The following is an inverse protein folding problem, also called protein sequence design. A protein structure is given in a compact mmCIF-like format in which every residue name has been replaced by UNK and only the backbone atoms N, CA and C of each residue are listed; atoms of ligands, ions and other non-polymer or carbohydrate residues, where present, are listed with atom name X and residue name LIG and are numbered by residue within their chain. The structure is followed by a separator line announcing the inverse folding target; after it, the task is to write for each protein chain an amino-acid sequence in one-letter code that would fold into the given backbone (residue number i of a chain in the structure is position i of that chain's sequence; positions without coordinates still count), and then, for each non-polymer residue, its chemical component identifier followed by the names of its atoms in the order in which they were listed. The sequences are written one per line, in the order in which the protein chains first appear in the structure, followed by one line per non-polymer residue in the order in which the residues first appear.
data_IF_216203177760
#
_entry.id   IF_216203177760
#
_cell.length_a   1.000
_cell.length_b   1.000
_cell.length_c   1.000
_cell.angle_alpha   90.00
_cell.angle_beta   90.00
_cell.angle_gamma   90.00
#
_symmetry.space_group_name_H-M   'P 1'
#
loop_
_entity.id
_entity.type
_entity.pdbx_description
1 polymer ?
#
# COMPACT_ATOMS: atom_id res chain seq x y z
N UNK A 1 3.31 -9.50 4.21
CA UNK A 1 3.40 -10.09 5.51
C UNK A 1 2.87 -9.48 6.30
N UNK A 2 1.79 -9.46 7.20
CA UNK A 2 1.76 -9.26 8.65
C UNK A 2 2.51 -9.46 9.24
N UNK A 3 3.08 -8.09 10.10
CA UNK A 3 3.86 -8.09 11.11
C UNK A 3 2.94 -8.28 12.41
N UNK A 4 2.00 -9.52 12.54
CA UNK A 4 1.78 -10.57 13.51
C UNK A 4 2.32 -9.97 15.04
N UNK A 5 1.97 -10.60 15.99
CA UNK A 5 2.42 -10.79 17.91
C UNK A 5 3.47 -11.65 17.61
N UNK A 6 3.95 -11.99 16.55
CA UNK A 6 5.08 -12.91 16.20
C UNK A 6 6.16 -12.37 16.39
N UNK A 7 6.20 -10.92 16.32
CA UNK A 7 7.51 -10.03 16.51
C UNK A 7 8.12 -10.09 18.26
N UNK A 8 7.01 -10.16 18.96
CA UNK A 8 7.13 -10.43 20.77
C UNK A 8 7.73 -11.53 21.11
N UNK A 9 7.45 -12.43 20.37
CA UNK A 9 8.79 -13.72 20.66
C UNK A 9 9.90 -13.49 20.31
N UNK A 10 10.33 -13.08 19.45
CA UNK A 10 11.52 -12.36 18.61
C UNK A 10 12.57 -11.14 19.46
N UNK A 11 11.31 -10.59 19.84
CA UNK A 11 12.07 -9.27 20.81
C UNK A 11 12.84 -9.62 22.08
N UNK A 12 12.99 -10.84 22.76
CA UNK A 12 13.40 -11.52 23.64
C UNK A 12 15.04 -12.02 23.29
N UNK A 13 14.84 -12.03 21.99
CA UNK A 13 16.90 -12.29 20.98
C UNK A 13 17.33 -10.91 21.14
N UNK A 14 16.63 -9.88 20.51
CA UNK A 14 17.12 -8.52 20.29
C UNK A 14 17.84 -7.70 22.07
N UNK A 15 16.43 -7.80 22.94
CA UNK A 15 16.95 -7.34 24.22
C UNK A 15 17.81 -8.11 25.19
N UNK A 16 18.21 -9.54 24.87
CA UNK A 16 19.58 -10.39 25.49
C UNK A 16 20.07 -10.67 25.14
N UNK A 17 21.63 -9.96 24.91
CA UNK A 17 22.44 -10.38 23.39
C UNK A 17 23.64 -10.54 24.04
N UNK A 18 23.84 -11.51 24.71
CA UNK A 18 24.74 -12.80 25.55
C UNK A 18 24.33 -13.80 26.23
N UNK A 19 24.95 -15.31 25.86
CA UNK A 19 25.04 -16.61 26.48
C UNK A 19 23.38 -16.88 26.42
N UNK A 20 22.37 -16.43 26.67
CA UNK A 20 21.14 -17.46 26.00
C UNK A 20 21.02 -17.21 24.93
N UNK A 21 21.10 -16.52 23.67
CA UNK A 21 21.26 -16.41 22.29
C UNK A 21 20.98 -17.64 21.69
N UNK A 22 22.41 -18.85 21.99
CA UNK A 22 22.48 -19.91 21.31
C UNK A 22 21.82 -21.26 22.33
N UNK A 23 21.24 -20.81 23.14
CA UNK A 23 20.16 -21.35 23.97
C UNK A 23 18.54 -21.50 24.01
N UNK A 24 18.54 -20.19 23.71
CA UNK A 24 17.28 -19.29 23.19
C UNK A 24 16.85 -19.86 21.98
N UNK A 25 17.85 -19.80 21.25
CA UNK A 25 17.66 -20.50 19.37
C UNK A 25 17.29 -21.93 19.31
N UNK A 26 18.22 -22.36 20.46
CA UNK A 26 17.29 -24.15 20.17
C UNK A 26 16.07 -24.51 20.80
N UNK A 27 15.27 -23.35 21.56
CA UNK A 27 14.45 -23.52 22.58
C UNK A 27 13.23 -22.55 21.52
N UNK A 28 13.63 -21.43 21.23
CA UNK A 28 12.35 -20.59 20.05
C UNK A 28 13.33 -20.65 18.81
N UNK A 29 13.35 -21.90 17.86
CA UNK A 29 13.86 -21.75 16.57
C UNK A 29 13.21 -20.53 15.91
N UNK A 30 14.23 -19.63 15.14
CA UNK A 30 13.74 -19.52 13.66
C UNK A 30 12.82 -19.51 13.30
N UNK A 31 11.52 -18.99 13.59
CA UNK A 31 10.08 -19.50 12.28
C UNK A 31 10.50 -19.00 10.78
N UNK A 32 10.96 -20.34 9.93
CA UNK A 32 11.26 -20.13 8.77
C UNK A 32 10.18 -19.42 8.73
N UNK A 33 10.09 -18.73 6.68
CA UNK A 33 8.95 -18.21 6.29
C UNK A 33 8.66 -19.03 5.05
N UNK A 34 8.85 -20.60 4.89
CA UNK A 34 9.02 -21.47 3.80
C UNK A 34 8.01 -21.22 2.75
N UNK A 35 6.92 -20.25 2.66
CA UNK A 35 6.07 -19.93 1.53
C UNK A 35 6.91 -19.16 0.74
N UNK A 36 6.76 -17.72 1.36
CA UNK A 36 8.01 -16.63 0.48
C UNK A 36 9.46 -17.46 0.11
N UNK A 37 10.09 -17.78 0.90
CA UNK A 37 11.18 -18.53 0.38
C UNK A 37 11.46 -19.03 -0.59
N UNK A 38 10.29 -19.82 -0.58
CA UNK A 38 9.92 -21.22 -1.58
C UNK A 38 8.99 -20.45 -3.08
N UNK A 39 8.41 -19.94 -2.55
CA UNK A 39 8.01 -18.72 -3.78
C UNK A 39 9.21 -18.29 -4.40
N UNK A 40 10.04 -17.32 -3.36
CA UNK A 40 11.35 -16.86 -4.73
C UNK A 40 11.90 -17.77 -5.08
N UNK A 41 12.73 -18.59 -4.29
CA UNK A 41 13.04 -19.58 -4.87
C UNK A 41 12.93 -20.42 -6.19
N UNK A 42 11.17 -20.92 -6.12
CA UNK A 42 10.62 -21.19 -7.52
C UNK A 42 10.93 -20.35 -8.38
N UNK A 43 10.60 -19.35 -8.60
CA UNK A 43 10.53 -18.39 -9.25
C UNK A 43 11.34 -18.09 -9.76
N UNK A 44 12.38 -17.73 -9.63
CA UNK A 44 14.30 -17.32 -9.83
C UNK A 44 14.90 -18.42 -10.33
N UNK A 45 13.84 -19.44 -10.58
CA UNK A 45 14.65 -20.61 -11.50
C UNK A 45 14.04 -20.90 -12.96
N UNK A 46 15.70 -20.99 -13.71
CA UNK A 46 14.86 -20.51 -14.62
C UNK A 46 14.03 -21.84 -15.27
N UNK A 47 12.76 -21.52 -16.30
CA UNK A 47 11.55 -22.17 -16.78
C UNK A 47 11.97 -23.20 -17.84
N UNK A 48 11.38 -24.20 -16.85
CA UNK A 48 11.51 -25.86 -17.39
C UNK A 48 11.40 -25.73 -19.08
N UNK A 49 10.54 -24.86 -19.37
CA UNK A 49 9.81 -24.83 -20.84
C UNK A 49 8.97 -23.56 -21.33
N UNK A 50 9.28 -22.64 -21.79
CA UNK A 50 8.51 -21.70 -21.94
C UNK A 50 8.73 -20.34 -21.55
N UNK A 51 8.19 -19.06 -22.29
CA UNK A 51 8.43 -17.19 -22.09
C UNK A 51 7.32 -17.37 -20.53
N UNK A 52 7.72 -16.97 -19.42
CA UNK A 52 7.32 -16.85 -18.25
C UNK A 52 6.83 -15.04 -18.11
N UNK A 53 5.82 -14.08 -17.72
CA UNK A 53 5.68 -13.17 -16.89
C UNK A 53 7.36 -13.11 -16.50
N UNK A 54 7.91 -13.66 -15.38
CA UNK A 54 8.43 -13.44 -14.83
C UNK A 54 9.98 -13.33 -15.15
N UNK A 55 10.03 -13.85 -16.36
CA UNK A 55 11.06 -14.30 -17.14
C UNK A 55 11.12 -13.06 -18.25
N UNK A 56 9.86 -12.13 -18.52
CA UNK A 56 10.14 -11.15 -19.77
C UNK A 56 11.25 -10.20 -19.56
N UNK A 57 11.75 -9.42 -20.50
CA UNK A 57 12.70 -8.62 -20.90
C UNK A 57 12.44 -7.50 -20.18
N UNK A 58 11.57 -7.25 -19.98
CA UNK A 58 11.07 -5.79 -19.11
C UNK A 58 11.26 -5.86 -17.17
N UNK A 59 11.52 -7.49 -17.05
CA UNK A 59 11.30 -7.90 -15.81
C UNK A 59 12.53 -7.61 -14.46
N UNK A 60 12.82 -7.46 -13.77
CA UNK A 60 13.68 -7.01 -12.52
C UNK A 60 14.57 -8.30 -12.88
N UNK A 61 13.85 -9.56 -12.71
CA UNK A 61 14.11 -11.10 -12.58
C UNK A 61 15.21 -11.09 -14.17
N UNK A 62 14.68 -11.33 -14.58
CA UNK A 62 15.85 -11.10 -16.45
C UNK A 62 16.60 -10.54 -16.87
N UNK A 63 17.02 -9.15 -15.80
CA UNK A 63 18.05 -8.21 -16.01
C UNK A 63 18.88 -8.29 -14.59
N UNK A 64 18.53 -8.80 -13.85
CA UNK A 64 19.16 -9.35 -12.71
C UNK A 64 20.02 -10.62 -13.34
N UNK A 65 19.72 -11.59 -14.02
CA UNK A 65 19.96 -12.78 -14.84
C UNK A 65 20.88 -12.56 -15.97
N UNK A 66 20.97 -11.40 -16.81
CA UNK A 66 21.60 -11.13 -17.78
C UNK A 66 22.83 -9.61 -17.39
N UNK A 67 22.63 -9.17 -16.46
CA UNK A 67 23.47 -7.91 -16.27
C UNK A 67 24.93 -8.40 -15.67
N UNK A 68 24.87 -9.15 -14.23
CA UNK A 68 25.86 -9.63 -13.43
C UNK A 68 25.98 -11.22 -12.72
N UNK A 69 26.93 -11.22 -12.84
CA UNK A 69 27.89 -12.47 -12.35
C UNK A 69 27.51 -12.48 -11.12
N UNK A 70 26.23 -12.90 -10.94
CA UNK A 70 26.11 -12.81 -8.95
C UNK A 70 26.07 -14.13 -8.46
N UNK A 71 26.33 -14.64 -7.23
CA UNK A 71 26.79 -15.74 -6.20
C UNK A 71 24.76 -15.68 -6.44
N UNK A 72 24.69 -17.50 -6.56
CA UNK A 72 23.01 -18.18 -7.27
C UNK A 72 21.99 -17.74 -5.51
N UNK A 73 22.86 -17.18 -4.47
CA UNK A 73 21.53 -17.02 -3.37
C UNK A 73 21.63 -15.41 -3.65
N UNK A 74 22.26 -14.48 -4.20
CA UNK A 74 21.81 -13.24 -4.52
C UNK A 74 20.94 -12.63 -5.31
N UNK A 75 20.20 -13.77 -6.21
CA UNK A 75 18.95 -12.94 -6.90
C UNK A 75 17.76 -12.91 -5.97
N UNK A 76 17.93 -14.87 -5.38
CA UNK A 76 16.57 -14.55 -4.52
C UNK A 76 16.61 -13.52 -3.51
N UNK A 77 17.76 -13.57 -3.00
CA UNK A 77 17.79 -12.25 -1.80
C UNK A 77 17.09 -11.01 -2.38
N UNK A 78 17.95 -10.39 -3.93
CA UNK A 78 17.40 -8.97 -4.02
C UNK A 78 15.58 -9.18 -4.11
N UNK A 79 15.07 -10.34 -5.05
CA UNK A 79 13.83 -10.17 -5.33
C UNK A 79 12.91 -10.05 -3.67
N UNK A 80 13.79 -11.13 -2.88
CA UNK A 80 13.22 -11.35 -1.74
C UNK A 80 12.78 -9.57 -0.95
N UNK A 81 14.20 -8.87 -0.95
CA UNK A 81 13.87 -7.68 -0.77
C UNK A 81 13.13 -6.63 -1.21
N UNK A 82 13.38 -6.69 -2.70
CA UNK A 82 11.99 -5.54 -3.42
C UNK A 82 10.31 -6.34 -2.78
N UNK A 83 10.15 -7.46 -2.64
CA UNK A 83 8.51 -8.21 -2.81
C UNK A 83 8.84 -7.23 -1.07
N UNK A 84 9.69 -7.71 0.04
CA UNK A 84 8.98 -7.17 1.47
C UNK A 84 8.64 -6.09 1.13
N UNK A 85 9.72 -5.06 0.61
CA UNK A 85 10.00 -3.30 0.62
C UNK A 85 8.84 -2.75 -0.20
N UNK A 86 8.16 -3.52 -1.22
CA UNK A 86 7.06 -3.02 -2.23
C UNK A 86 5.78 -3.29 -1.68
N UNK A 87 5.34 -4.24 -1.22
CA UNK A 87 4.00 -4.60 -0.72
C UNK A 87 3.52 -3.99 0.19
N UNK A 88 3.79 -4.10 1.80
CA UNK A 88 3.15 -3.04 2.51
C UNK A 88 3.54 -1.72 2.87
N UNK A 89 5.07 -1.45 2.30
CA UNK A 89 4.79 0.83 2.19
C UNK A 89 3.57 0.82 1.02
N UNK A 90 3.50 0.53 -0.16
CA UNK A 90 2.64 0.85 -1.25
C UNK A 90 1.28 0.92 -0.68
N UNK A 91 1.23 -0.22 -0.33
CA UNK A 91 -0.81 -0.66 0.08
C UNK A 91 -1.14 0.23 1.31
N UNK A 92 0.14 0.60 2.24
CA UNK A 92 -0.37 1.50 3.42
C UNK A 92 -0.48 2.93 2.59
N UNK A 93 0.65 2.88 1.89
CA UNK A 93 0.60 4.74 1.42
C UNK A 93 -0.82 4.89 0.65
N UNK A 94 -1.51 3.93 0.24
CA UNK A 94 -2.87 4.24 -0.76
C UNK A 94 -3.95 4.12 0.12
N UNK A 95 -3.68 3.22 0.91
CA UNK A 95 -4.79 2.96 2.44
C UNK A 95 -4.98 4.90 3.06
N UNK A 96 -3.75 5.20 3.56
CA UNK A 96 -3.82 6.48 4.10
C UNK A 96 -4.34 7.62 2.85
N UNK A 97 -4.33 7.62 1.72
CA UNK A 97 -4.08 8.23 0.66
C UNK A 97 -5.58 8.39 0.38
N UNK A 98 -6.51 7.36 0.15
CA UNK A 98 -7.77 6.93 -0.59
C UNK A 98 -9.05 7.39 1.07
N UNK A 99 -8.11 7.25 1.93
CA UNK A 99 -9.03 7.47 3.40
C UNK A 99 -9.01 9.28 3.11
N UNK A 100 -7.65 10.02 3.41
CA UNK A 100 -7.68 11.58 2.93
C UNK A 100 -8.31 12.00 1.58
N UNK A 101 -8.73 11.93 0.68
CA UNK A 101 -9.09 11.80 -0.89
C UNK A 101 -10.79 11.83 -0.52
N UNK A 102 -11.25 10.58 0.75
CA UNK A 102 -12.43 10.02 0.90
C UNK A 102 -13.42 10.98 2.19
N UNK A 103 -12.55 12.22 2.84
CA UNK A 103 -12.64 12.73 3.89
C UNK A 103 -13.57 13.83 3.79
N UNK A 104 -14.80 14.21 4.02
CA UNK A 104 -15.77 15.48 3.39
C UNK A 104 -14.95 16.79 3.17
N UNK A 105 -14.19 17.30 3.84
CA UNK A 105 -13.29 18.62 3.97
C UNK A 105 -12.54 18.54 2.60
N UNK A 106 -11.99 17.57 2.22
CA UNK A 106 -11.04 17.30 1.07
C UNK A 106 -11.85 16.99 -0.38
N UNK A 107 -13.17 16.98 -0.43
CA UNK A 107 -13.93 16.47 -1.27
C UNK A 107 -13.67 17.04 -2.83
N UNK A 108 -13.04 18.83 -2.77
CA UNK A 108 -12.57 19.71 -3.62
C UNK A 108 -11.51 19.26 -4.27
N UNK A 109 -10.28 18.36 -3.70
CA UNK A 109 -9.07 18.21 -3.79
C UNK A 109 -10.25 16.55 -4.75
N UNK A 110 -10.63 15.73 -4.55
CA UNK A 110 -11.02 14.55 -5.22
C UNK A 110 -11.70 15.26 -6.42
N UNK A 111 -12.46 16.05 -6.30
CA UNK A 111 -13.55 16.79 -7.94
C UNK A 111 -12.48 17.52 -8.65
N UNK A 112 -11.38 17.87 -8.43
CA UNK A 112 -10.46 18.63 -9.08
C UNK A 112 -9.44 17.40 -9.65
N UNK A 113 -9.14 16.29 -8.79
CA UNK A 113 -8.57 15.34 -9.35
C UNK A 113 -9.76 14.60 -10.12
N UNK A 114 -10.56 14.50 -10.22
CA UNK A 114 -11.57 13.66 -11.00
C UNK A 114 -11.85 14.65 -12.49
N UNK A 115 -11.52 16.40 -12.49
CA UNK A 115 -11.50 16.94 -13.15
C UNK A 115 -10.45 16.43 -14.10
N UNK A 116 -9.65 16.57 -13.58
CA UNK A 116 -8.08 16.95 -13.89
C UNK A 116 -7.76 15.49 -14.65
N UNK A 117 -8.38 14.46 -14.33
CA UNK A 117 -8.04 12.80 -14.92
C UNK A 117 -8.75 12.86 -16.01
N UNK A 118 -9.49 13.61 -16.43
CA UNK A 118 -10.91 13.67 -18.17
C UNK A 118 -9.39 14.47 -18.50
N UNK A 119 -8.54 15.48 -18.25
CA UNK A 119 -7.82 16.23 -19.20
C UNK A 119 -6.12 15.47 -19.24
N UNK A 120 -5.91 14.41 -20.11
CA UNK A 120 -4.87 13.40 -20.27
C UNK A 120 -3.70 13.97 -19.86
N UNK A 121 -3.48 15.35 -20.07
CA UNK A 121 -2.13 15.79 -19.67
C UNK A 121 -2.02 16.32 -18.59
N UNK A 122 -3.07 17.58 -18.50
CA UNK A 122 -3.09 18.35 -16.88
C UNK A 122 -3.26 16.95 -15.56
N UNK A 123 -3.48 16.05 -15.66
CA UNK A 123 -4.15 14.79 -15.04
C UNK A 123 -2.97 13.97 -14.49
N UNK A 124 -2.08 14.30 -15.10
CA UNK A 124 -0.68 13.70 -14.42
C UNK A 124 -0.29 14.43 -13.53
N UNK A 125 -0.37 15.97 -13.83
CA UNK A 125 0.45 16.65 -12.86
C UNK A 125 -0.25 16.63 -11.64
N UNK A 126 -1.72 17.35 -11.65
CA UNK A 126 -2.52 17.30 -10.64
C UNK A 126 -2.10 15.80 -9.67
N UNK A 127 -2.18 14.62 -10.52
CA UNK A 127 -2.61 13.53 -9.60
C UNK A 127 -1.17 13.07 -8.74
N UNK A 128 0.14 13.37 -9.51
CA UNK A 128 1.84 13.61 -8.77
C UNK A 128 1.42 14.43 -7.64
N UNK A 129 0.96 15.77 -7.56
CA UNK A 129 1.07 16.43 -7.00
C UNK A 129 0.08 15.82 -5.74
N UNK A 130 -1.50 15.27 -5.95
CA UNK A 130 -1.92 14.56 -4.79
C UNK A 130 -1.04 12.86 -4.13
N UNK A 131 -0.56 12.64 -4.94
CA UNK A 131 0.25 11.36 -4.35
C UNK A 131 1.21 12.02 -3.18
N UNK A 132 1.81 13.41 -3.88
CA UNK A 132 2.94 13.67 -3.10
C UNK A 132 2.54 14.23 -1.90
N UNK A 133 1.47 15.00 -2.05
CA UNK A 133 0.41 15.59 -0.29
C UNK A 133 0.34 14.24 0.56
N UNK A 134 -0.37 13.22 -0.23
CA UNK A 134 -0.54 12.12 0.70
C UNK A 134 0.77 11.49 1.61
N UNK A 135 1.60 11.14 0.74
CA UNK A 135 3.08 10.52 1.19
C UNK A 135 3.76 11.76 2.35
N UNK A 136 3.32 13.19 2.27
CA UNK A 136 3.88 13.91 3.50
C UNK A 136 2.98 13.83 4.21
N UNK A 137 1.82 13.84 4.45
CA UNK A 137 0.70 13.74 5.37
C UNK A 137 1.32 12.22 6.02
N UNK A 138 1.48 11.12 5.25
CA UNK A 138 1.14 9.83 5.58
C UNK A 138 2.41 9.07 5.02
N UNK A 139 4.19 9.57 5.71
CA UNK A 139 5.03 8.57 4.93
C UNK A 139 4.96 7.12 5.39
N UNK A 140 4.95 6.62 4.46
CA UNK A 140 5.04 5.12 4.88
C UNK A 140 6.02 4.53 5.83
N UNK A 141 6.89 5.41 5.45
CA UNK A 141 8.04 4.83 6.35
C UNK A 141 8.68 6.43 7.20
N UNK A 142 7.75 6.47 8.61
CA UNK A 142 7.91 7.78 8.89
C UNK A 142 9.17 8.11 9.81
N UNK A 143 9.28 6.95 10.25
CA UNK A 143 11.30 7.03 11.21
C UNK A 143 12.51 7.64 10.84
N UNK A 144 13.37 8.14 11.19
CA UNK A 144 15.01 8.02 11.21
C UNK A 144 15.50 7.31 10.30
N UNK A 145 15.86 7.99 8.96
CA UNK A 145 16.99 6.97 7.99
C UNK A 145 18.24 7.26 8.68
N UNK A 146 18.88 6.06 9.58
CA UNK A 146 19.98 6.32 10.03
C UNK A 146 21.33 6.24 8.96
N UNK A 147 22.42 7.42 8.78
CA UNK A 147 24.08 7.13 7.99
C UNK A 147 24.71 7.05 9.56
N UNK A 148 25.92 6.00 9.24
CA UNK A 148 27.06 6.39 9.71
C UNK A 148 27.90 7.59 9.47
N UNK A 149 28.50 8.25 10.40
CA UNK A 149 29.12 9.12 9.69
C UNK A 149 30.94 8.90 9.87
N UNK A 150 31.43 8.78 8.54
CA UNK A 150 32.89 8.76 8.06
C UNK A 150 33.25 8.60 9.37
N UNK A 151 35.12 7.66 9.46
CA UNK A 151 35.40 8.08 10.70
C UNK A 151 36.13 9.45 10.78
N UNK A 152 36.55 9.92 9.43
CA UNK A 152 36.90 11.11 9.68
C UNK A 152 36.09 12.71 10.50
N UNK A 153 34.82 12.06 10.84
CA UNK A 153 33.52 12.98 11.72
C UNK A 153 32.96 14.31 10.04
N UNK A 154 32.25 14.59 10.73
CA UNK A 154 31.78 15.65 9.95
C UNK A 154 30.97 17.08 10.27
N UNK A 155 31.04 18.13 9.50
CA UNK A 155 30.29 19.78 10.45
C UNK A 155 28.83 19.49 9.64
N UNK A 156 27.42 19.19 10.92
CA UNK A 156 26.32 19.22 10.22
C UNK A 156 25.90 20.79 10.80
N UNK A 157 25.30 21.62 10.47
CA UNK A 157 24.68 23.06 10.64
C UNK A 157 25.40 23.63 12.08
N UNK A 158 26.90 23.38 11.34
CA UNK A 158 28.00 24.03 12.35
C UNK A 158 28.33 23.40 13.79
N UNK A 159 27.49 22.01 13.98
CA UNK A 159 28.02 21.45 14.76
C UNK A 159 29.48 20.09 14.37
N UNK A 160 30.56 19.99 15.02
CA UNK A 160 31.16 18.59 14.77
C UNK A 160 30.60 17.55 15.47
N UNK A 161 30.13 16.73 14.19
CA UNK A 161 29.80 15.14 14.76
C UNK A 161 30.88 14.27 14.49
N UNK A 162 31.33 13.29 15.67
CA UNK A 162 32.21 12.47 15.38
C UNK A 162 31.89 11.19 14.62
N UNK A 163 33.31 11.29 14.29
CA UNK A 163 33.13 9.55 13.59
C UNK A 163 32.54 8.40 14.08
N UNK A 164 31.97 7.47 13.39
CA UNK A 164 31.19 6.68 13.71
C UNK A 164 29.68 6.85 14.45
N UNK A 165 29.27 8.30 14.80
CA UNK A 165 28.03 8.41 15.34
C UNK A 165 26.77 7.69 14.11
N UNK A 166 25.98 7.58 14.96
CA UNK A 166 24.78 7.42 13.92
C UNK A 166 24.26 8.98 13.94
N UNK A 167 23.24 9.39 12.76
CA UNK A 167 22.56 10.59 12.19
C UNK A 167 21.40 10.19 11.39
N UNK A 168 20.78 11.03 11.38
CA UNK A 168 19.27 10.56 10.86
C UNK A 168 18.15 11.64 10.86
N UNK A 169 17.33 12.13 9.99
CA UNK A 169 16.27 12.40 9.69
C UNK A 169 15.22 12.07 9.58
N UNK A 170 14.02 12.22 10.09
CA UNK A 170 12.76 11.74 10.19
C UNK A 170 11.83 12.36 9.31
N UNK A 171 11.44 11.89 8.50
CA UNK A 171 10.37 12.26 7.82
C UNK A 171 9.05 12.88 7.86
N UNK A 172 8.59 12.35 8.98
CA UNK A 172 7.13 12.91 10.02
C UNK A 172 7.63 13.94 10.31
N UNK A 173 8.76 14.30 11.26
CA UNK A 173 8.89 15.48 11.97
C UNK A 173 9.23 16.50 10.78
N UNK A 174 9.81 16.16 9.76
CA UNK A 174 10.33 17.20 8.79
C UNK A 174 9.12 17.54 7.88
N UNK A 175 8.23 16.58 7.42
CA UNK A 175 7.42 17.24 6.51
C UNK A 175 6.45 17.95 7.65
N UNK A 176 6.13 18.01 8.68
CA UNK A 176 5.21 18.74 9.57
C UNK A 176 5.73 19.89 10.31
N UNK A 177 7.35 20.12 9.90
CA UNK A 177 7.92 21.32 9.91
C UNK A 177 7.12 22.81 9.59
N UNK A 178 6.33 23.85 10.17
CA UNK A 178 5.79 24.38 9.36
C UNK A 178 6.64 25.58 8.80
N UNK A 179 8.04 25.35 8.71
CA UNK A 179 9.59 26.43 8.25
C UNK A 179 9.45 25.79 6.49
N UNK A 180 9.08 24.75 6.30
CA UNK A 180 9.64 23.74 5.19
C UNK A 180 8.04 23.75 4.85
N UNK A 181 6.92 23.40 4.90
CA UNK A 181 5.25 23.55 4.50
C UNK A 181 4.28 24.22 5.34
N UNK A 182 3.67 25.02 4.77
CA UNK A 182 3.19 25.95 5.43
C UNK A 182 1.30 25.35 5.77
N UNK A 183 0.95 25.29 7.07
CA UNK A 183 -0.03 24.67 7.22
C UNK A 183 0.17 22.79 7.09
N UNK A 184 1.40 22.51 8.05
CA UNK A 184 1.72 21.59 7.57
C UNK A 184 0.55 20.29 7.64
N UNK A 185 -0.71 20.33 8.47
CA UNK A 185 -1.73 19.58 9.07
C UNK A 185 -2.28 19.47 8.32
N UNK A 186 -2.78 20.58 7.01
CA UNK A 186 -3.94 20.00 5.98
C UNK A 186 -3.13 19.83 4.62
N UNK A 187 -4.04 18.67 4.31
CA UNK A 187 -4.41 17.94 3.20
C UNK A 187 -4.34 18.87 2.35
N UNK A 188 -3.16 19.48 1.34
CA UNK A 188 -3.38 20.14 0.09
C UNK A 188 -2.19 20.31 -0.88
N UNK A 189 -2.95 19.76 -1.82
CA UNK A 189 -1.94 19.12 -3.28
C UNK A 189 -1.17 20.47 -4.34
N UNK A 190 -2.34 21.35 -4.21
CA UNK A 190 -1.51 22.53 -4.69
C UNK A 190 -0.58 23.07 -4.55
N UNK A 191 0.33 22.78 -2.95
CA UNK A 191 1.76 23.02 -2.40
C UNK A 191 2.40 22.57 -3.51
N UNK A 192 2.24 21.78 -4.07
CA UNK A 192 3.34 20.45 -5.49
C UNK A 192 3.09 21.40 -6.80
N UNK A 193 2.05 22.15 -6.48
CA UNK A 193 1.93 22.76 -8.26
C UNK A 193 3.23 24.27 -8.10
N UNK A 194 3.23 24.59 -7.04
CA UNK A 194 4.46 25.79 -6.86
C UNK A 194 5.67 25.46 -5.79
N UNK A 195 5.88 24.65 -5.60
CA UNK A 195 6.71 24.18 -4.45
C UNK A 195 7.93 24.70 -4.81
N UNK A 196 9.04 25.16 -4.13
CA UNK A 196 10.03 25.93 -4.06
C UNK A 196 10.97 25.10 -4.06
N UNK A 197 12.12 25.25 -3.75
CA UNK A 197 13.55 24.06 -3.63
C UNK A 197 13.14 23.76 -2.36
N UNK A 198 12.88 24.29 -1.25
CA UNK A 198 12.92 24.19 -0.12
C UNK A 198 11.88 23.01 0.76
N UNK A 199 10.62 22.92 0.12
CA UNK A 199 9.99 22.08 0.04
C UNK A 199 10.40 21.18 -0.03
N UNK A 200 10.62 21.20 -1.98
CA UNK A 200 11.12 19.74 -2.49
C UNK A 200 12.02 19.30 -1.59
N UNK A 201 13.02 20.08 -1.02
CA UNK A 201 13.93 19.28 -0.29
C UNK A 201 13.59 18.69 0.93
N UNK A 202 12.99 19.22 1.69
CA UNK A 202 12.41 18.62 2.66
C UNK A 202 11.42 17.57 2.49
N UNK A 203 10.96 17.12 1.26
CA UNK A 203 10.41 15.97 0.86
C UNK A 203 11.10 14.40 0.82
N UNK A 204 10.77 13.75 1.91
CA UNK A 204 11.90 12.82 2.38
C UNK A 204 11.06 11.16 2.25
N UNK A 205 10.01 11.59 1.65
CA UNK A 205 8.99 9.83 1.48
C UNK A 205 9.77 8.85 0.55
N UNK A 206 10.46 9.53 0.00
CA UNK A 206 11.64 8.15 -1.17
C UNK A 206 12.74 8.19 -0.21
N UNK A 207 12.86 9.14 0.49
CA UNK A 207 14.28 9.48 0.71
C UNK A 207 15.17 10.29 -0.21
N UNK A 208 16.54 10.86 0.20
CA UNK A 208 17.40 11.45 -1.03
C UNK A 208 19.20 10.63 -0.63
N UNK A 209 19.82 11.09 -1.81
CA UNK A 209 21.02 11.16 -2.38
C UNK A 209 21.24 9.27 -2.70
N UNK A 210 22.80 8.88 -2.87
CA UNK A 210 22.30 7.82 -3.01
C UNK A 210 22.17 6.50 -2.39
N UNK A 211 21.49 6.36 -1.72
CA UNK A 211 20.51 5.48 -0.61
C UNK A 211 18.92 5.58 -0.78
N UNK A 212 18.60 6.73 -1.87
CA UNK A 212 17.00 7.11 -1.80
C UNK A 212 16.74 5.69 -2.72
N UNK A 213 14.87 5.37 -2.19
CA UNK A 213 14.23 4.66 -2.37
C UNK A 213 14.20 4.11 -4.02
N UNK A 214 14.99 2.57 -4.34
CA UNK A 214 15.02 2.11 -5.36
C UNK A 214 13.83 2.36 -6.47
N UNK A 215 12.57 1.43 -5.24
CA UNK A 215 11.47 1.51 -5.72
C UNK A 215 10.32 2.43 -6.17
N UNK A 216 11.16 3.68 -5.89
CA UNK A 216 9.91 4.76 -5.83
C UNK A 216 9.01 4.38 -7.12
N UNK A 217 9.98 5.06 -8.43
CA UNK A 217 8.80 4.74 -9.46
C UNK A 217 7.75 3.65 -9.87
N UNK A 218 8.25 2.44 -9.63
CA UNK A 218 7.28 1.89 -9.19
C UNK A 218 6.04 1.75 -8.12
N UNK A 219 6.42 2.30 -7.54
CA UNK A 219 5.60 2.88 -6.20
C UNK A 219 4.73 4.07 -6.64
N UNK A 220 5.21 4.69 -7.50
CA UNK A 220 4.14 5.63 -7.75
C UNK A 220 3.23 5.72 -9.00
N UNK A 221 3.79 4.52 -9.65
CA UNK A 221 3.22 3.99 -11.37
C UNK A 221 1.79 2.96 -10.69
N UNK A 222 2.21 2.34 -9.97
CA UNK A 222 1.20 1.47 -8.83
C UNK A 222 0.20 2.59 -8.37
N UNK A 223 0.31 3.99 -7.20
CA UNK A 223 -0.69 4.68 -7.22
C UNK A 223 -1.05 5.35 -8.07
N UNK A 224 -0.83 5.80 -9.16
CA UNK A 224 -1.09 6.67 -10.06
C UNK A 224 -2.07 5.57 -10.68
N UNK A 225 -1.69 4.24 -11.09
CA UNK A 225 -2.53 3.92 -12.17
C UNK A 225 -3.75 3.24 -11.31
N UNK A 226 -4.06 2.83 -9.79
CA UNK A 226 -5.21 3.18 -9.17
C UNK A 226 -6.17 3.80 -9.05
N UNK A 227 -5.67 5.27 -8.56
CA UNK A 227 -6.11 6.17 -8.08
C UNK A 227 -6.70 6.29 -9.41
N UNK A 228 -5.86 6.88 -10.71
CA UNK A 228 -7.02 6.92 -12.09
C UNK A 228 -8.05 5.90 -12.16
N UNK A 229 -7.70 4.60 -11.83
CA UNK A 229 -8.80 3.75 -11.95
C UNK A 229 -10.00 3.78 -11.60
N UNK A 230 -10.13 4.27 -10.11
CA UNK A 230 -11.18 4.60 -8.90
C UNK A 230 -11.75 5.80 -9.59
N UNK A 231 -10.46 6.63 -9.43
CA UNK A 231 -11.35 8.64 -9.00
C UNK A 231 -11.51 8.95 -10.58
N UNK A 232 -11.64 8.15 -11.61
CA UNK A 232 -11.45 8.39 -13.13
C UNK A 232 -13.08 8.57 -13.48
N UNK A 233 -14.39 7.49 -12.54
CA UNK A 233 -15.45 6.76 -12.59
C UNK A 233 -15.89 7.11 -11.62
N UNK A 234 -15.27 7.04 -10.42
CA UNK A 234 -15.60 6.72 -8.76
C UNK A 234 -15.76 7.91 -8.24
N UNK A 235 -16.72 8.44 -7.58
CA UNK A 235 -15.87 8.99 -6.15
C UNK A 235 -16.16 8.25 -4.73
N UNK A 236 -15.55 8.60 -3.82
CA UNK A 236 -15.15 8.00 -2.46
C UNK A 236 -15.48 9.16 -1.27
N UNK A 237 -16.41 8.16 -0.17
CA UNK A 237 -16.39 9.07 0.84
C UNK A 237 -16.68 7.64 1.99
N UNK A 238 -16.16 8.24 3.30
CA UNK A 238 -15.93 7.29 4.80
C UNK A 238 -17.56 6.60 4.43
N UNK A 239 -17.25 5.22 4.42
CA UNK A 239 -18.87 4.59 5.03
C UNK A 239 -18.82 5.31 6.94
N UNK A 240 -20.13 5.46 6.50
CA UNK A 240 -21.14 6.50 8.08
C UNK A 240 -21.18 5.01 9.23
N UNK A 241 -21.41 3.63 8.65
CA UNK A 241 -20.85 2.32 9.61
C UNK A 241 -19.59 2.70 10.02
N UNK A 242 -18.75 3.12 10.01
CA UNK A 242 -17.49 3.48 10.15
C UNK A 242 -16.89 5.11 10.83
N UNK A 243 -17.86 5.83 10.77
CA UNK A 243 -17.59 7.55 10.82
C UNK A 243 -17.22 7.48 12.56
N UNK A 244 -17.38 6.35 13.26
CA UNK A 244 -17.12 6.49 14.88
C UNK A 244 -15.44 6.20 15.31
N UNK A 245 -14.87 5.67 13.66
CA UNK A 245 -13.47 5.47 14.10
C UNK A 245 -11.99 5.92 13.53
N UNK A 246 -12.79 7.50 13.25
CA UNK A 246 -10.89 8.43 12.76
C UNK A 246 -9.96 7.84 14.39
N UNK A 247 -9.69 7.26 15.18
CA UNK A 247 -8.19 7.09 15.85
C UNK A 247 -8.51 5.77 15.34
N UNK A 248 -8.78 4.77 14.22
CA UNK A 248 -9.06 3.68 13.62
C UNK A 248 -7.80 4.10 12.56
N UNK A 249 -7.75 5.74 12.30
CA UNK A 249 -6.23 6.24 11.16
C UNK A 249 -5.50 7.06 11.65
N UNK A 250 -5.36 6.61 13.02
CA UNK A 250 -3.87 7.29 13.42
C UNK A 250 -2.91 6.11 12.53
N UNK A 251 -1.94 6.89 12.60
CA UNK A 251 -0.58 6.11 12.18
C UNK A 251 -0.38 5.33 13.42
N UNK A 252 -0.26 3.85 13.69
CA UNK A 252 0.39 2.72 14.43
C UNK A 252 1.90 2.63 13.80
N UNK A 253 3.53 3.29 14.29
CA UNK A 253 4.57 2.55 13.88
C UNK A 253 4.65 1.29 14.07
N UNK A 254 4.90 0.21 13.05
CA UNK A 254 5.53 -0.61 13.13
C UNK A 254 6.89 -1.08 13.24
N UNK A 255 8.01 -0.54 13.75
CA UNK A 255 9.38 -0.43 13.39
C UNK A 255 9.63 -0.09 12.34
N UNK A 256 9.56 -0.41 11.20
CA UNK A 256 9.68 0.02 9.60
C UNK A 256 8.57 0.94 8.75
N UNK A 257 7.56 0.35 8.90
CA UNK A 257 6.13 1.11 8.34
C UNK A 257 5.53 1.63 8.93
N UNK A 258 4.89 2.51 8.90
CA UNK A 258 3.31 2.83 9.44
C UNK A 258 1.95 2.40 8.31
N UNK A 259 1.04 1.58 9.37
CA UNK A 259 0.21 1.66 9.08
C UNK A 259 -0.73 1.89 9.76
N UNK A 260 -2.60 2.03 9.47
CA UNK A 260 -3.80 2.52 10.29
C UNK A 260 -3.68 2.13 11.55
N UNK A 261 -3.93 2.33 13.09
CA UNK A 261 -4.06 1.40 13.75
C UNK A 261 -5.64 0.68 13.50
N UNK A 262 -6.24 0.87 13.51
CA UNK A 262 -7.15 -0.18 13.27
C UNK A 262 -7.35 -1.46 12.45
N UNK A 263 -6.41 -1.22 11.47
CA UNK A 263 -6.00 -1.76 10.34
C UNK A 263 -6.99 -1.49 9.31
N UNK A 264 -7.74 -1.02 9.10
CA UNK A 264 -8.91 -1.28 8.62
C UNK A 264 -9.80 0.18 7.95
N UNK A 265 -9.95 0.43 6.85
CA UNK A 265 -10.22 1.47 5.94
C UNK A 265 -11.66 1.36 5.13
N UNK A 266 -12.96 1.77 5.89
CA UNK A 266 -14.00 1.13 4.81
C UNK A 266 -14.78 2.49 4.31
N UNK A 267 -14.54 2.53 3.25
CA UNK A 267 -14.61 3.65 2.01
C UNK A 267 -15.41 3.27 1.41
N UNK A 268 -17.04 3.75 0.53
CA UNK A 268 -18.10 3.73 0.03
C UNK A 268 -17.83 4.59 -1.45
N UNK A 269 -18.05 3.78 -2.30
CA UNK A 269 -17.55 3.74 -3.95
C UNK A 269 -19.20 3.98 -4.66
N UNK A 270 -18.86 5.34 -4.83
CA UNK A 270 -20.21 6.31 -5.78
C UNK A 270 -20.05 6.08 -7.17
N UNK A 271 -20.37 5.75 -8.19
CA UNK A 271 -20.69 5.89 -9.31
C UNK A 271 -20.66 7.68 -10.08
N UNK A 272 -20.15 8.50 -10.76
CA UNK A 272 -19.88 9.66 -11.41
C UNK A 272 -21.74 9.38 -11.97
N UNK A 273 -22.43 10.84 -11.44
CA UNK A 273 -23.45 10.74 -11.91
C UNK A 273 -23.88 11.02 -13.36
N UNK A 274 -22.80 10.72 -14.11
CA UNK A 274 -22.70 11.27 -15.80
C UNK A 274 -22.31 10.04 -16.25
N UNK A 275 -22.46 8.43 -15.42
CA UNK A 275 -22.16 7.39 -16.16
C UNK A 275 -23.07 6.70 -15.50
N UNK A 276 -24.34 6.83 -14.70
CA UNK A 276 -25.18 6.15 -14.11
C UNK A 276 -25.98 6.08 -15.44
N UNK A 277 -26.27 7.00 -16.45
CA UNK A 277 -27.39 7.13 -17.35
C UNK A 277 -26.54 5.93 -19.05
N UNK A 278 -25.29 5.85 -19.21
CA UNK A 278 -25.23 5.20 -19.69
C UNK A 278 -24.73 3.66 -19.60
N UNK A 279 -24.67 3.00 -18.55
CA UNK A 279 -24.12 1.96 -18.00
C UNK A 279 -25.53 1.10 -17.84
N UNK A 280 -26.62 1.96 -17.31
CA UNK A 280 -28.15 1.33 -17.61
C UNK A 280 -28.55 1.05 -18.36
N UNK A 281 -28.48 1.98 -19.59
CA UNK A 281 -28.80 1.62 -20.92
C UNK A 281 -28.21 0.58 -21.43
N UNK A 282 -27.00 0.35 -21.19
CA UNK A 282 -26.42 -0.94 -21.82
C UNK A 282 -26.50 -2.32 -20.66
N UNK A 283 -27.12 -2.17 -19.55
CA UNK A 283 -27.68 -3.37 -18.52
C UNK A 283 -28.86 -3.27 -19.45
N UNK A 284 -29.99 -2.83 -19.44
CA UNK A 284 -31.04 -2.53 -20.06
C UNK A 284 -31.29 -3.36 -21.18
N UNK A 285 -30.40 -3.01 -21.81
CA UNK A 285 -30.07 -3.53 -23.25
C UNK A 285 -29.86 -5.21 -23.39
N UNK A 286 -29.16 -5.98 -22.58
CA UNK A 286 -29.33 -7.04 -22.63
C UNK A 286 -29.45 -8.04 -21.74
N UNK A 287 -30.30 -8.22 -21.04
CA UNK A 287 -31.35 -8.72 -20.41
C UNK A 287 -32.35 -9.72 -21.63
N UNK A 288 -31.71 -11.24 -21.82
CA UNK A 288 -32.52 -11.95 -22.35
C UNK A 288 -33.86 -12.31 -21.25
N UNK A 289 -35.16 -12.14 -21.51
CA UNK A 289 -36.65 -12.93 -21.02
C UNK A 289 -35.93 -14.13 -20.20
N UNK A 290 -36.03 -14.64 -19.10
CA UNK A 290 -36.16 -15.54 -18.20
C UNK A 290 -36.20 -17.15 -18.89
N UNK A 291 -34.95 -17.98 -18.54
CA UNK A 291 -35.79 -19.43 -18.62
C UNK A 291 -35.22 -20.00 -17.01
N UNK A 292 -35.88 -20.48 -16.52
CA UNK A 292 -35.64 -21.56 -15.58
C UNK A 292 -34.50 -22.89 -15.75
N UNK A 293 -33.84 -22.74 -15.20
CA UNK A 293 -32.90 -24.73 -15.68
C UNK A 293 -31.93 -24.43 -14.22
N UNK A 294 -31.63 -25.61 -13.24
CA UNK A 294 -30.47 -25.39 -12.63
C UNK A 294 -29.74 -26.72 -12.62
N UNK A 295 -28.17 -26.31 -12.75
CA UNK A 295 -27.09 -27.60 -12.24
C UNK A 295 -26.00 -26.72 -11.59
N UNK A 296 -25.54 -27.44 -11.11
CA UNK A 296 -24.52 -27.77 -9.86
C UNK A 296 -23.58 -27.97 -10.30
N UNK A 297 -22.23 -28.33 -10.07
CA UNK A 297 -20.57 -27.88 -10.23
C UNK A 297 -20.16 -27.38 -10.86
N UNK A 298 -18.55 -26.95 -10.79
CA UNK A 298 -17.40 -27.34 -10.31
C UNK A 298 -16.18 -26.79 -9.58
N UNK A 299 -15.48 -26.98 -8.82
CA UNK A 299 -13.95 -26.60 -8.28
C UNK A 299 -13.49 -25.48 -9.16
N UNK A 300 -13.00 -24.83 -8.84
CA UNK A 300 -11.91 -23.69 -9.49
C UNK A 300 -10.50 -23.54 -8.48
N UNK A 301 -9.25 -23.77 -8.30
CA UNK A 301 -7.61 -23.44 -7.87
C UNK A 301 -7.76 -22.15 -8.13
N UNK A 302 -7.87 -21.92 -6.67
CA UNK A 302 -7.18 -20.32 -6.36
C UNK A 302 -5.76 -20.65 -6.07
N UNK A 303 -5.11 -19.54 -6.83
CA UNK A 303 -3.95 -18.76 -6.58
C UNK A 303 -4.58 -17.47 -5.50
N UNK A 304 -4.22 -17.72 -4.75
CA UNK A 304 -4.06 -16.59 -3.27
C UNK A 304 -2.96 -15.31 -3.88
N UNK A 305 -3.23 -14.08 -4.35
CA UNK A 305 -1.94 -13.32 -3.67
C UNK A 305 -3.22 -11.83 -4.09
N UNK A 306 -3.69 -11.39 -2.98
CA UNK A 306 -4.36 -10.10 -2.87
C UNK A 306 -6.03 -9.91 -2.92
N UNK A 307 -6.39 -11.00 -2.38
CA UNK A 307 -8.49 -10.98 -2.13
C UNK A 307 -8.49 -9.55 -1.95
N UNK A 308 -9.04 -8.78 -2.86
CA UNK A 308 -9.74 -7.77 -2.32
C UNK A 308 -11.04 -8.56 -2.09
N UNK A 309 -11.98 -8.84 -1.21
CA UNK A 309 -12.83 -9.09 -0.48
C UNK A 309 -13.96 -8.23 -1.13
N UNK A 310 -14.38 -7.96 -2.16
CA UNK A 310 -15.81 -7.43 -2.50
C UNK A 310 -16.77 -8.19 -2.40
N UNK A 311 -17.54 -7.67 -1.45
CA UNK A 311 -19.12 -7.79 -0.81
C UNK A 311 -19.87 -7.37 -1.42
N UNK A 312 -20.73 -7.41 -2.97
CA UNK A 312 -22.00 -6.91 -2.98
C UNK A 312 -22.86 -7.19 -2.24
N UNK A 313 -23.43 -6.21 -1.73
CA UNK A 313 -24.79 -6.54 -0.42
C UNK A 313 -26.07 -5.52 -1.20
N UNK A 314 -27.05 -6.87 -1.18
CA UNK A 314 -28.26 -6.51 -1.59
C UNK A 314 -28.86 -5.72 -0.45
N UNK A 315 -29.63 -4.50 -0.82
CA UNK A 315 -30.37 -3.62 -0.01
C UNK A 315 -31.61 -4.48 0.74
N UNK A 316 -31.27 -4.61 1.74
CA UNK A 316 -32.80 -5.13 2.67
C UNK A 316 -33.39 -3.75 3.06
N UNK A 317 -34.27 -4.02 2.07
CA UNK A 317 -35.52 -2.75 2.07
C UNK A 317 -35.99 -2.94 3.83
N UNK A 318 -35.80 -2.23 4.39
CA UNK A 318 -36.66 -1.68 5.29
C UNK A 318 -37.99 -0.64 5.23
N UNK A 319 -38.88 -1.26 4.61
CA UNK A 319 -39.89 -1.13 4.30
C UNK A 319 -40.99 -1.94 3.61
N UNK A 320 -41.46 -3.17 3.67
CA UNK A 320 -42.55 -4.02 2.88
C UNK A 320 -43.27 -3.75 1.82
N UNK A 321 -42.46 -3.19 1.00
CA UNK A 321 -43.40 -3.24 -0.47
C UNK A 321 -42.24 -4.25 -1.50
N UNK A 322 -42.64 -5.31 -1.74
CA UNK A 322 -41.78 -6.12 -3.20
C UNK A 322 -41.78 -5.44 -4.39
N UNK A 323 -40.29 -4.56 -4.68
CA UNK A 323 -40.13 -4.47 -6.04
C UNK A 323 -39.18 -5.14 -6.43
N UNK A 324 -38.95 -5.93 -6.85
CA UNK A 324 -38.21 -6.55 -8.25
C UNK A 324 -37.24 -5.91 -8.96
N UNK A 325 -36.67 -4.76 -8.29
CA UNK A 325 -35.39 -3.74 -9.43
C UNK A 325 -34.10 -3.59 -8.72
N UNK A 326 -34.11 -3.94 -7.49
CA UNK A 326 -33.03 -3.22 -6.75
C UNK A 326 -31.47 -3.76 -7.27
N UNK A 327 -31.13 -2.43 -8.16
CA UNK A 327 -29.62 -2.54 -8.77
C UNK A 327 -28.50 -2.33 -7.56
N UNK A 328 -27.43 -2.72 -7.21
CA UNK A 328 -26.33 -3.62 -6.56
C UNK A 328 -25.39 -1.98 -6.36
N UNK A 329 -25.72 -1.14 -5.52
CA UNK A 329 -24.92 0.21 -5.49
C UNK A 329 -23.88 -0.04 -4.35
N UNK A 330 -23.58 -0.91 -3.73
CA UNK A 330 -22.49 -0.84 -2.64
C UNK A 330 -20.91 -1.90 -3.40
N UNK A 331 -19.88 -1.38 -3.15
CA UNK A 331 -18.78 -1.97 -3.11
C UNK A 331 -18.19 -1.01 -1.74
N UNK A 332 -17.80 -2.34 -1.01
CA UNK A 332 -16.73 -2.42 0.28
C UNK A 332 -15.70 -3.09 -0.18
N UNK A 333 -14.73 -2.47 -0.30
CA UNK A 333 -13.34 -2.66 -0.08
C UNK A 333 -12.81 -2.77 1.70
N UNK A 334 -12.62 -4.13 1.99
CA UNK A 334 -11.91 -4.17 3.51
C UNK A 334 -10.69 -4.58 3.24
N UNK A 335 -9.66 -3.82 3.51
CA UNK A 335 -8.30 -3.52 3.92
C UNK A 335 -7.89 -4.40 4.56
N UNK A 336 -7.31 -5.41 4.56
CA UNK A 336 -6.82 -6.84 5.58
C UNK A 336 -5.51 -6.32 5.24
N UNK A 337 -4.42 -5.77 5.83
CA UNK A 337 -3.21 -5.60 5.92
C UNK A 337 -3.12 -6.93 6.80
N UNK A 338 -3.11 -8.16 6.28
CA UNK A 338 -2.59 -9.10 6.80
C UNK A 338 -3.04 -10.55 5.76
N UNK A 339 -1.40 -11.44 5.71
CA UNK A 339 -1.90 -12.89 6.26
C UNK A 339 -2.89 -13.42 6.90
N UNK A 340 -3.47 -13.64 6.39
CA UNK A 340 -4.60 -14.83 7.51
C UNK A 340 -4.28 -16.27 7.64
N UNK A 341 -3.89 -16.06 8.98
CA UNK A 341 -3.32 -17.25 9.68
C UNK A 341 -4.21 -17.32 10.29
N UNK A 342 -5.62 -17.95 10.10
CA UNK A 342 -7.18 -18.24 11.33
C UNK A 342 -7.68 -19.50 10.11
N UNK A 343 -7.15 -20.53 10.25
CA UNK A 343 -7.95 -21.33 10.17
C UNK A 343 -7.82 -22.61 11.26
N UNK A 344 -8.23 -22.53 12.11
CA UNK A 344 -8.42 -23.34 13.17
C UNK A 344 -9.03 -24.71 12.62
N UNK A 345 -8.16 -25.55 13.12
CA UNK A 345 -9.42 -27.00 12.79
C UNK A 345 -10.57 -27.55 13.35
N UNK A 346 -11.55 -27.05 13.48
CA UNK A 346 -12.84 -27.32 13.62
C UNK A 346 -13.26 -28.50 12.99
N UNK A 347 -12.63 -29.77 13.29
CA UNK A 347 -13.20 -31.27 12.88
C UNK A 347 -12.44 -32.14 14.33
N UNK A 348 -13.14 -31.70 15.05
CA UNK A 348 -13.18 -33.03 16.23
C UNK A 348 -14.68 -33.10 16.62
N UNK A 349 -15.37 -34.15 15.66
CA UNK A 349 -16.02 -35.32 16.45
C UNK A 349 -16.22 -36.32 15.32
#
# INVERSE_FOLDING_TARGET
MSYHDSLKSQLVHFHAPTFLTGYLEQILPHRPNPLADAFVKNACQPPASGSSAANASYSLLHHLGTREQFHPGNMPAEIMDHLAAGVDTTGDALCFLMYLLSLPQNQSVQDELKIQLKNKDAGVTYMDAVISEGLRCFPPIPMSQPRVVPSEGIIIDGYDIPGKSIVGVQAWSLHRNPKNFEDPDEFRPERWLRANKECKSAYLAFGTGNRRCKGKYLAMEEMKCLLRKIYSELSTSIDSRWTTHVEDMQMADQIIASRPKGQKCLLRFKLADTVGSRLLDTVRGKLPSTVEGGVKSSREKRLEVYKLEYRLEKEDDKDGLMSAGGTPSRLSIVWQGGCASGLGNDNQT
#
